data_IF_180322995689
#
_entry.id   IF_180322995689
#
_cell.length_a   1.000
_cell.length_b   1.000
_cell.length_c   1.000
_cell.angle_alpha   90.00
_cell.angle_beta   90.00
_cell.angle_gamma   90.00
#
_symmetry.space_group_name_H-M   'P 1'
#
loop_
_entity.id
_entity.type
_entity.pdbx_description
1 polymer ?
#
# COMPACT_ATOMS: atom_id res chain seq x y z
N UNK A 1 19.27 4.68 39.74
CA UNK A 1 19.00 3.65 39.26
C UNK A 1 18.35 2.66 40.45
N UNK A 2 17.27 2.53 40.22
CA UNK A 2 16.19 1.59 41.09
C UNK A 2 15.82 1.30 39.75
N UNK A 3 15.67 -0.75 40.19
CA UNK A 3 15.24 -2.00 38.93
C UNK A 3 13.78 -2.26 39.74
N UNK A 4 12.81 -2.07 39.38
CA UNK A 4 11.81 -2.40 39.77
C UNK A 4 11.05 -3.53 38.66
N UNK A 5 11.00 -4.60 39.17
CA UNK A 5 10.83 -6.15 38.72
C UNK A 5 9.27 -6.05 38.20
N UNK A 6 9.04 -6.15 36.96
CA UNK A 6 7.66 -6.37 36.51
C UNK A 6 7.23 -7.55 35.93
N UNK A 7 6.16 -7.74 36.60
CA UNK A 7 5.35 -8.74 36.51
C UNK A 7 5.22 -8.87 35.11
N UNK A 8 5.02 -10.12 35.14
CA UNK A 8 5.24 -11.31 33.77
C UNK A 8 3.52 -10.52 32.70
N UNK A 9 2.85 -10.09 33.71
CA UNK A 9 1.40 -10.26 33.30
C UNK A 9 1.23 -7.62 32.80
N UNK A 10 2.79 -7.38 33.45
CA UNK A 10 2.62 -6.00 32.39
C UNK A 10 3.81 -6.09 31.53
N UNK A 11 4.46 -7.08 31.05
CA UNK A 11 4.96 -7.60 29.50
C UNK A 11 4.17 -7.72 28.50
N UNK A 12 2.75 -8.19 28.65
CA UNK A 12 2.05 -7.96 27.91
C UNK A 12 1.31 -6.96 27.23
N UNK A 13 1.60 -5.50 28.40
CA UNK A 13 1.14 -4.26 27.97
C UNK A 13 2.21 -3.25 27.74
N UNK A 14 3.38 -3.55 27.49
CA UNK A 14 5.00 -3.13 26.71
C UNK A 14 5.08 -3.62 25.61
N UNK A 15 4.52 -4.46 24.83
CA UNK A 15 3.80 -4.37 23.50
C UNK A 15 2.68 -3.86 22.75
N UNK A 16 3.03 -2.19 22.73
CA UNK A 16 2.19 -1.83 22.14
C UNK A 16 2.86 -1.86 20.63
N UNK A 17 1.88 -2.32 19.76
CA UNK A 17 2.53 -2.33 18.25
C UNK A 17 3.02 -1.05 17.67
N UNK A 18 4.22 -1.07 17.34
CA UNK A 18 5.07 0.36 16.81
C UNK A 18 4.47 0.48 15.26
N UNK A 19 3.05 0.99 15.81
CA UNK A 19 2.23 1.33 14.65
C UNK A 19 2.59 2.93 13.68
N UNK A 20 3.47 3.25 14.31
CA UNK A 20 3.92 4.56 13.70
C UNK A 20 5.72 4.47 13.84
N UNK A 21 5.86 5.24 12.45
CA UNK A 21 7.53 5.69 12.16
C UNK A 21 7.48 6.80 11.55
N UNK A 22 8.34 7.50 11.97
CA UNK A 22 9.01 8.51 11.17
C UNK A 22 10.15 8.13 10.39
N UNK A 23 9.93 8.85 9.44
CA UNK A 23 10.60 9.31 8.68
C UNK A 23 11.29 10.21 7.97
N UNK A 24 12.69 10.92 8.00
CA UNK A 24 12.64 12.43 7.94
C UNK A 24 13.65 12.61 6.70
N UNK A 25 13.27 13.48 5.74
CA UNK A 25 13.87 13.89 4.58
C UNK A 25 14.51 15.05 4.71
N UNK A 26 15.35 15.33 4.19
CA UNK A 26 15.66 16.69 3.99
C UNK A 26 14.62 17.67 3.21
N UNK A 27 14.69 19.20 3.57
CA UNK A 27 13.79 20.07 2.90
C UNK A 27 13.84 19.91 1.18
N UNK A 28 15.53 19.57 0.70
CA UNK A 28 15.39 19.38 -0.78
C UNK A 28 15.31 18.10 -1.33
N UNK A 29 14.71 17.28 -0.57
CA UNK A 29 14.79 15.50 -0.93
C UNK A 29 13.74 15.77 -1.98
N UNK A 30 13.68 15.50 -3.64
CA UNK A 30 13.06 14.74 -4.51
C UNK A 30 12.04 13.60 -3.78
N UNK A 31 11.61 12.94 -3.21
CA UNK A 31 11.24 11.55 -2.78
C UNK A 31 9.67 11.20 -3.63
N UNK A 32 10.32 10.24 -4.23
CA UNK A 32 9.36 9.92 -5.22
C UNK A 32 8.35 8.92 -4.21
N UNK A 33 6.70 8.71 -4.42
CA UNK A 33 6.27 7.84 -3.57
C UNK A 33 6.77 6.22 -3.52
N UNK A 34 7.10 5.44 -4.48
CA UNK A 34 7.59 4.43 -4.38
C UNK A 34 8.96 4.38 -3.15
N UNK A 35 9.44 4.76 -3.41
CA UNK A 35 10.67 5.49 -2.34
C UNK A 35 10.55 5.25 -0.95
N UNK A 36 9.00 6.43 -0.79
CA UNK A 36 8.41 6.73 0.71
C UNK A 36 7.73 5.12 0.42
N UNK A 37 7.20 4.34 0.09
CA UNK A 37 6.26 3.83 0.36
C UNK A 37 7.36 2.15 0.36
N UNK A 38 8.32 1.69 0.18
CA UNK A 38 9.49 1.32 0.50
C UNK A 38 10.04 1.36 2.00
N UNK A 39 10.18 2.10 2.28
CA UNK A 39 11.04 3.26 3.35
C UNK A 39 9.30 2.46 4.56
N UNK A 40 8.32 2.87 4.40
CA UNK A 40 7.06 2.79 5.11
C UNK A 40 6.74 1.34 5.21
N UNK A 41 7.15 0.41 4.80
CA UNK A 41 6.69 -1.13 4.51
C UNK A 41 7.82 -1.74 5.35
N UNK A 42 9.12 -1.21 4.93
CA UNK A 42 10.39 -2.09 5.82
C UNK A 42 10.07 -1.37 7.30
N UNK A 43 9.70 -0.34 7.69
CA UNK A 43 9.51 0.02 9.37
C UNK A 43 7.91 -0.24 9.86
N UNK A 44 7.14 -0.85 8.82
CA UNK A 44 5.73 -1.18 9.72
C UNK A 44 5.22 -2.42 9.19
N UNK A 45 5.76 -3.23 8.17
CA UNK A 45 5.23 -4.52 8.06
C UNK A 45 5.60 -5.34 8.88
N UNK A 46 4.71 -6.07 9.38
CA UNK A 46 5.17 -7.46 10.18
C UNK A 46 4.33 -8.53 10.42
N UNK A 47 4.80 -9.57 9.33
CA UNK A 47 4.24 -11.17 9.27
C UNK A 47 3.28 -11.23 10.71
N UNK A 48 1.82 -11.82 10.36
CA UNK A 48 1.49 -12.35 11.30
C UNK A 48 1.08 -13.92 11.03
N UNK A 49 2.18 -14.28 11.89
CA UNK A 49 2.23 -15.99 12.09
C UNK A 49 1.44 -16.53 12.77
N UNK A 50 0.11 -16.47 12.59
CA UNK A 50 -1.07 -17.44 13.27
C UNK A 50 -1.63 -18.56 11.93
N UNK A 51 -2.09 -19.16 12.32
CA UNK A 51 -3.17 -20.22 11.74
C UNK A 51 -3.76 -20.10 10.48
N UNK A 52 -4.65 -18.24 11.33
CA UNK A 52 -5.90 -18.36 10.79
C UNK A 52 -5.33 -17.48 9.32
N UNK A 53 -3.91 -16.50 9.57
CA UNK A 53 -3.72 -15.14 8.92
C UNK A 53 -3.33 -16.14 7.43
N UNK A 54 -3.24 -14.97 6.50
CA UNK A 54 -2.61 -15.18 5.07
C UNK A 54 -1.55 -15.77 5.22
N UNK A 55 -1.19 -16.28 3.86
CA UNK A 55 0.18 -16.42 3.84
C UNK A 55 1.33 -15.29 3.65
N UNK A 56 2.50 -15.49 4.30
CA UNK A 56 3.65 -14.31 4.18
C UNK A 56 3.50 -13.87 2.73
N UNK A 57 3.51 -14.23 1.66
CA UNK A 57 3.67 -13.69 0.36
C UNK A 57 2.06 -12.56 0.26
N UNK A 58 1.10 -13.53 0.53
CA UNK A 58 -0.41 -12.25 0.76
C UNK A 58 -0.35 -11.29 1.11
N UNK A 59 0.27 -11.57 3.04
CA UNK A 59 0.48 -10.40 3.78
C UNK A 59 1.38 -9.05 3.24
N UNK A 60 2.30 -9.74 2.67
CA UNK A 60 3.20 -8.60 1.96
C UNK A 60 2.46 -7.98 1.00
N UNK A 61 2.38 -8.52 0.05
CA UNK A 61 1.89 -8.00 -1.28
C UNK A 61 0.46 -6.52 -0.89
N UNK A 62 -0.40 -7.16 0.50
CA UNK A 62 -1.01 -6.50 0.74
C UNK A 62 -0.94 -5.01 1.32
N UNK A 63 0.40 -5.42 2.25
CA UNK A 63 1.18 -4.33 2.74
C UNK A 63 2.17 -3.56 2.10
N UNK A 64 2.60 -3.70 0.93
CA UNK A 64 3.44 -3.06 0.18
C UNK A 64 2.41 -2.25 -0.77
N UNK A 65 0.65 -2.84 -1.19
CA UNK A 65 -0.40 -1.68 -1.85
C UNK A 65 -0.64 -0.81 -0.96
N UNK A 66 -0.77 -1.47 0.47
CA UNK A 66 -1.17 -0.18 1.19
C UNK A 66 -0.21 1.20 1.83
N UNK A 67 0.65 0.59 1.55
CA UNK A 67 2.17 1.31 1.79
C UNK A 67 2.49 2.18 0.47
N UNK A 68 1.97 2.35 -0.36
CA UNK A 68 2.34 2.80 -1.78
C UNK A 68 1.04 3.74 -2.18
N UNK A 69 -0.40 3.11 -1.62
CA UNK A 69 -1.20 4.55 -1.37
C UNK A 69 -1.28 5.26 0.17
N UNK A 70 -0.51 5.09 0.84
CA UNK A 70 -0.14 6.23 1.82
C UNK A 70 0.73 6.83 1.68
N UNK A 71 1.66 6.39 0.72
CA UNK A 71 2.60 7.23 0.24
C UNK A 71 2.46 8.20 -1.16
N UNK A 72 1.50 7.85 -2.09
CA UNK A 72 0.34 8.66 -2.75
C UNK A 72 -0.08 10.18 -2.03
N UNK A 73 -0.66 9.21 -1.52
CA UNK A 73 -1.43 10.40 -0.23
C UNK A 73 -0.76 11.19 0.31
N UNK A 74 0.38 11.20 1.27
CA UNK A 74 0.97 12.38 1.47
C UNK A 74 1.80 13.03 0.68
N UNK A 75 2.31 12.75 -0.56
CA UNK A 75 3.05 13.09 -1.61
C UNK A 75 3.04 14.21 -3.07
N UNK A 76 1.35 13.69 -2.79
CA UNK A 76 0.28 13.60 -4.04
C UNK A 76 -0.47 14.63 -3.94
N UNK A 77 -1.03 14.32 -2.69
CA UNK A 77 -2.60 14.60 -2.42
C UNK A 77 -3.58 13.44 -2.55
N UNK A 78 -5.07 13.52 -2.36
CA UNK A 78 -5.96 12.74 -2.67
C UNK A 78 -6.68 12.55 -3.46
N UNK A 79 -6.61 13.11 -4.53
CA UNK A 79 -6.82 13.21 -5.78
C UNK A 79 -6.42 12.23 -6.25
N UNK A 80 -4.77 12.41 -6.81
CA UNK A 80 -3.89 11.50 -7.27
C UNK A 80 -3.53 10.78 -6.68
N UNK A 81 -3.45 10.24 -5.39
CA UNK A 81 -3.86 9.21 -4.79
C UNK A 81 -5.02 8.14 -4.93
N UNK A 82 -5.89 8.46 -4.95
CA UNK A 82 -7.27 7.50 -5.48
C UNK A 82 -6.83 7.10 -7.57
N UNK A 83 -6.69 8.37 -7.98
CA UNK A 83 -6.08 7.85 -9.52
C UNK A 83 -4.99 6.66 -9.62
N UNK A 84 -4.02 6.72 -8.88
CA UNK A 84 -3.15 5.76 -8.49
C UNK A 84 -3.26 4.49 -8.17
N UNK A 85 -4.60 4.97 -6.92
CA UNK A 85 -5.50 3.53 -6.98
C UNK A 85 -5.93 2.68 -7.90
N UNK A 86 -7.11 3.21 -8.46
CA UNK A 86 -7.89 3.01 -9.55
C UNK A 86 -7.19 2.51 -10.63
N UNK A 87 -5.86 3.31 -11.14
CA UNK A 87 -4.91 2.47 -12.22
C UNK A 87 -4.51 1.11 -11.61
N UNK A 88 -3.64 1.49 -10.40
CA UNK A 88 -3.58 -0.64 -10.03
C UNK A 88 -4.68 -1.30 -9.67
N UNK A 89 -5.54 -0.61 -9.65
CA UNK A 89 -6.85 -1.92 -9.41
C UNK A 89 -6.94 -2.62 -10.65
N UNK A 90 -6.71 -1.35 -11.95
CA UNK A 90 -7.06 -1.93 -13.20
C UNK A 90 -5.75 -2.62 -13.88
N UNK A 91 -5.25 -2.48 -13.54
CA UNK A 91 -3.49 -3.42 -14.22
C UNK A 91 -3.49 -4.79 -13.56
N UNK A 92 -3.87 -4.62 -12.17
CA UNK A 92 -3.86 -6.01 -11.43
C UNK A 92 -4.87 -7.05 -11.61
N UNK A 93 -6.41 -6.21 -11.86
CA UNK A 93 -7.43 -7.22 -12.81
C UNK A 93 -7.58 -6.98 -14.06
N UNK A 94 -7.40 -6.03 -15.11
CA UNK A 94 -7.62 -6.05 -15.81
C UNK A 94 -6.98 -6.09 -17.31
N UNK A 95 -5.57 -5.64 -17.29
CA UNK A 95 -4.73 -5.91 -17.57
C UNK A 95 -3.95 -6.89 -18.79
N UNK A 96 -4.12 -7.49 -18.31
CA UNK A 96 -4.07 -8.96 -18.61
C UNK A 96 -5.11 -9.42 -20.09
N UNK A 97 -6.08 -9.06 -19.33
CA UNK A 97 -7.53 -9.41 -20.36
C UNK A 97 -7.19 -8.84 -21.83
N UNK A 98 -6.31 -7.39 -22.02
CA UNK A 98 -6.65 -6.82 -23.31
C UNK A 98 -5.83 -7.70 -24.75
N UNK A 99 -6.46 -7.51 -25.29
CA UNK A 99 -5.54 -8.68 -26.31
C UNK A 99 -4.66 -7.83 -27.24
N UNK A 100 -3.63 -8.86 -27.97
CA UNK A 100 -2.30 -7.92 -28.11
C UNK A 100 -3.10 -6.99 -29.41
N UNK A 101 -2.41 -5.50 -29.50
CA UNK A 101 -2.68 -4.73 -30.90
C UNK A 101 -3.91 -4.18 -30.30
N UNK A 102 -4.55 -4.29 -29.09
CA UNK A 102 -5.72 -3.70 -28.46
C UNK A 102 -5.51 -2.43 -27.56
N UNK A 103 -6.70 -1.20 -27.35
CA UNK A 103 -6.34 -0.94 -26.28
C UNK A 103 -7.95 -0.54 -25.86
N UNK A 104 -8.08 -0.41 -24.44
CA UNK A 104 -8.98 -0.42 -23.46
C UNK A 104 -9.19 0.97 -23.03
N UNK A 105 -10.75 1.19 -23.14
CA UNK A 105 -11.16 2.61 -22.81
C UNK A 105 -12.17 2.24 -21.81
N UNK A 106 -11.79 2.74 -20.43
CA UNK A 106 -13.09 2.49 -19.63
C UNK A 106 -13.81 3.83 -19.45
N UNK A 107 -14.92 3.96 -19.20
CA UNK A 107 -15.74 5.27 -18.45
C UNK A 107 -16.80 4.27 -17.44
N UNK A 108 -16.70 4.71 -16.20
CA UNK A 108 -17.66 4.44 -15.45
C UNK A 108 -17.63 5.74 -14.76
N UNK A 109 -18.80 5.60 -13.37
CA UNK A 109 -19.23 6.47 -12.94
C UNK A 109 -19.68 5.51 -11.31
N UNK A 110 -20.41 5.94 -10.59
CA UNK A 110 -20.81 5.00 -9.15
C UNK A 110 -21.87 3.79 -9.92
N UNK A 111 -22.42 3.76 -10.57
CA UNK A 111 -23.70 3.19 -10.84
C UNK A 111 -23.59 2.21 -12.63
N UNK A 112 -22.79 2.86 -13.03
CA UNK A 112 -22.39 2.56 -14.63
C UNK A 112 -21.24 2.72 -15.02
N UNK A 113 -20.84 1.29 -15.82
CA UNK A 113 -19.52 0.71 -16.19
C UNK A 113 -19.82 0.37 -17.62
N UNK A 114 -18.87 0.87 -18.35
CA UNK A 114 -18.78 1.09 -20.19
C UNK A 114 -17.49 0.82 -20.26
N UNK A 115 -17.32 -0.35 -21.91
CA UNK A 115 -15.82 -0.93 -22.06
C UNK A 115 -15.37 -0.49 -23.45
N UNK A 116 -14.61 0.01 -23.88
CA UNK A 116 -14.59 0.11 -25.32
C UNK A 116 -13.49 -0.53 -26.13
N UNK A 117 -13.15 -1.32 -26.75
CA UNK A 117 -11.87 -2.20 -27.26
C UNK A 117 -11.41 -1.01 -28.56
N UNK A 118 -10.42 -0.38 -28.91
CA UNK A 118 -10.17 0.15 -30.11
C UNK A 118 -8.78 -1.12 -30.58
N UNK A 119 -8.37 -0.50 -31.92
CA UNK A 119 -6.75 -0.81 -32.21
C UNK A 119 -5.49 -0.32 -31.33
N UNK A 120 -4.71 -0.81 -31.26
CA UNK A 120 -3.29 0.47 -30.19
C UNK A 120 -3.16 1.18 -31.17
N UNK A 121 -2.47 2.71 -31.44
CA UNK A 121 -1.76 3.21 -31.84
C UNK A 121 -0.53 2.83 -32.05
#
# INVERSE_FOLDING_TARGET
MIMTNLSHQQLSAILAPVDEATILFDSEADVQPGALADLIYASLFRYADNHESDSWETQSLASERQALNLANELLLGEDEALHAQLRAAVFEHAQWLIPAGRSLTISADRNTLSLALAQAA
#
